data_IF_819481220876
#
_entry.id   IF_819481220876
#
_cell.length_a   1.000
_cell.length_b   1.000
_cell.length_c   1.000
_cell.angle_alpha   90.00
_cell.angle_beta   90.00
_cell.angle_gamma   90.00
#
_symmetry.space_group_name_H-M   'P 1'
#
loop_
_entity.id
_entity.type
_entity.pdbx_description
1 polymer ?
#
# COMPACT_ATOMS: atom_id res chain seq x y z
N UNK A 1 -6.42 24.24 -4.72
CA UNK A 1 -5.91 23.18 -5.44
C UNK A 1 -6.26 23.26 -6.73
N UNK A 2 -5.51 22.98 -7.75
CA UNK A 2 -6.32 22.85 -8.94
C UNK A 2 -7.05 21.66 -9.08
N UNK A 3 -8.13 21.44 -9.66
CA UNK A 3 -9.24 20.41 -9.62
C UNK A 3 -8.55 19.37 -10.66
N UNK A 4 -7.90 18.40 -10.59
CA UNK A 4 -7.37 17.51 -11.61
C UNK A 4 -5.89 16.97 -10.90
N UNK A 5 -5.02 17.37 -10.00
CA UNK A 5 -3.66 16.95 -9.35
C UNK A 5 -3.83 15.85 -9.09
N UNK A 6 -3.23 14.38 -8.84
CA UNK A 6 -3.15 13.14 -9.00
C UNK A 6 -2.77 13.04 -7.18
N UNK A 7 -3.14 12.12 -6.18
CA UNK A 7 -2.56 11.97 -4.73
C UNK A 7 -1.05 12.43 -4.96
N UNK A 8 -0.33 13.14 -4.18
CA UNK A 8 1.08 12.54 -3.75
C UNK A 8 1.34 11.34 -3.55
N UNK A 9 2.31 10.68 -3.92
CA UNK A 9 2.84 9.19 -3.60
C UNK A 9 4.30 9.38 -3.18
N UNK A 10 4.27 8.64 -1.45
CA UNK A 10 5.46 8.43 -1.18
C UNK A 10 6.14 7.39 -0.86
N UNK A 11 6.95 6.89 -1.44
CA UNK A 11 7.45 5.61 -1.04
C UNK A 11 8.32 5.10 0.59
N UNK A 12 7.97 3.98 1.68
CA UNK A 12 8.58 4.19 2.45
C UNK A 12 9.54 2.43 2.49
N UNK A 13 10.20 2.83 2.55
CA UNK A 13 11.72 1.62 2.32
C UNK A 13 12.47 1.30 3.44
N UNK A 14 12.83 0.06 3.68
CA UNK A 14 14.21 -0.23 4.43
C UNK A 14 15.06 -0.82 3.49
N UNK A 15 16.13 -0.51 3.90
CA UNK A 15 17.42 -0.92 2.94
C UNK A 15 18.68 -1.90 3.83
N UNK A 16 19.11 -3.15 3.77
CA UNK A 16 20.84 -3.39 4.18
C UNK A 16 21.31 -2.24 3.69
N UNK A 17 22.78 -2.49 4.23
CA UNK A 17 23.89 -1.75 3.89
C UNK A 17 24.34 -2.01 2.74
N UNK A 18 23.95 -3.16 2.12
CA UNK A 18 24.56 -3.55 1.13
C UNK A 18 22.43 -3.34 -0.32
N UNK A 19 22.34 -2.58 0.26
CA UNK A 19 20.84 -2.40 -0.92
C UNK A 19 20.05 -3.29 -1.01
N UNK A 20 19.58 -4.15 0.28
CA UNK A 20 18.58 -5.41 -0.53
C UNK A 20 17.25 -4.79 0.60
N UNK A 21 16.16 -5.04 0.08
CA UNK A 21 14.36 -4.78 0.68
C UNK A 21 14.25 -5.82 0.87
N UNK A 22 15.10 -6.95 0.97
CA UNK A 22 14.22 -8.18 1.31
C UNK A 22 15.37 -9.45 1.28
N UNK A 23 15.44 -10.32 2.35
CA UNK A 23 16.24 -11.68 2.31
C UNK A 23 16.58 -12.26 1.10
N UNK A 24 17.66 -13.32 0.77
CA UNK A 24 17.49 -14.53 -0.45
C UNK A 24 16.34 -14.81 -0.92
N UNK A 25 15.90 -15.73 0.22
CA UNK A 25 14.56 -15.77 0.62
C UNK A 25 13.05 -15.36 0.36
N UNK A 26 13.20 -14.24 -0.05
CA UNK A 26 12.37 -13.21 -0.23
C UNK A 26 11.48 -12.89 1.08
N UNK A 27 11.50 -13.49 2.23
CA UNK A 27 11.14 -12.96 3.52
C UNK A 27 11.51 -11.64 4.02
N UNK A 28 10.57 -11.51 4.37
CA UNK A 28 10.59 -9.68 4.18
C UNK A 28 10.81 -9.49 6.26
N UNK A 29 12.25 -10.07 6.34
CA UNK A 29 12.54 -9.92 7.75
C UNK A 29 12.60 -8.50 8.39
N UNK A 30 11.69 -8.11 9.52
CA UNK A 30 12.04 -7.23 10.30
C UNK A 30 13.29 -6.96 10.87
N UNK A 31 14.22 -6.30 9.73
CA UNK A 31 15.50 -5.53 10.50
C UNK A 31 15.24 -4.36 10.85
N UNK A 32 14.61 -3.69 10.55
CA UNK A 32 14.27 -2.37 11.17
C UNK A 32 14.01 -2.41 12.73
N UNK A 33 14.46 -1.01 13.47
CA UNK A 33 14.70 -1.14 14.90
C UNK A 33 13.00 0.02 15.06
N UNK A 34 13.11 0.11 16.73
CA UNK A 34 11.92 0.74 17.03
C UNK A 34 11.30 2.60 16.30
N UNK A 35 13.16 2.23 16.22
CA UNK A 35 12.92 4.57 15.20
C UNK A 35 12.18 4.16 13.63
N UNK A 36 12.55 2.76 13.39
CA UNK A 36 11.92 2.75 11.84
C UNK A 36 10.33 2.42 11.96
N UNK A 37 9.83 2.04 12.80
CA UNK A 37 8.27 1.49 13.47
C UNK A 37 8.04 2.82 13.58
N UNK A 38 8.56 3.38 14.92
CA UNK A 38 7.74 4.76 15.10
C UNK A 38 7.95 5.89 13.84
N UNK A 39 9.29 5.64 12.96
CA UNK A 39 8.89 6.42 11.67
C UNK A 39 7.43 6.08 10.79
N UNK A 40 7.26 4.78 10.75
CA UNK A 40 6.64 4.41 9.56
C UNK A 40 5.07 4.89 10.27
N UNK A 41 4.65 4.60 11.57
CA UNK A 41 3.23 5.17 12.09
C UNK A 41 2.97 6.76 12.30
N UNK A 42 4.67 7.32 12.17
CA UNK A 42 4.45 8.71 12.23
C UNK A 42 3.91 9.16 10.20
N UNK A 43 4.69 8.34 9.50
CA UNK A 43 4.12 8.76 7.92
C UNK A 43 2.82 8.25 8.02
N UNK A 44 1.94 6.99 8.49
CA UNK A 44 1.20 6.85 8.31
C UNK A 44 0.05 7.83 9.02
N UNK A 45 0.75 8.60 9.81
CA UNK A 45 -0.58 9.53 10.43
C UNK A 45 -0.50 11.06 9.54
N UNK A 46 -0.22 10.65 8.51
CA UNK A 46 0.22 11.90 7.54
C UNK A 46 -0.69 11.51 6.00
N UNK A 47 -1.19 10.58 5.98
CA UNK A 47 -1.70 9.80 4.57
C UNK A 47 -3.02 9.55 4.96
N UNK A 48 -3.58 9.86 3.54
CA UNK A 48 -5.03 9.07 3.38
C UNK A 48 -5.11 8.00 3.36
N UNK A 49 -4.12 7.12 3.04
CA UNK A 49 -3.98 5.63 2.08
C UNK A 49 -3.06 5.13 2.01
N UNK A 50 -3.01 4.20 2.34
CA UNK A 50 -1.48 3.21 2.57
C UNK A 50 -1.71 2.12 1.23
N UNK A 51 -1.12 2.00 0.38
CA UNK A 51 -0.98 0.68 -0.90
C UNK A 51 0.52 -0.01 -0.48
N UNK A 52 0.11 -1.56 -0.70
CA UNK A 52 1.04 -2.51 -0.70
C UNK A 52 0.99 -3.52 -1.93
N UNK A 53 1.97 -3.96 -2.36
CA UNK A 53 1.86 -5.21 -3.16
C UNK A 53 1.21 -6.42 -2.93
N UNK A 54 0.86 -6.98 -3.70
CA UNK A 54 -0.15 -8.28 -3.26
C UNK A 54 0.93 -9.28 -2.43
N UNK A 55 2.58 -9.60 -2.67
CA UNK A 55 3.25 -10.10 -2.61
C UNK A 55 3.54 -9.93 -0.56
N UNK A 56 3.38 -8.84 -1.08
CA UNK A 56 4.02 -8.32 0.69
C UNK A 56 2.86 -8.77 1.35
N UNK A 57 1.62 -8.40 1.22
CA UNK A 57 0.15 -8.91 1.93
C UNK A 57 0.37 -10.49 1.97
N UNK A 58 0.63 -10.83 1.03
CA UNK A 58 0.53 -12.22 1.60
C UNK A 58 1.82 -13.00 2.09
N UNK A 59 3.07 -12.43 1.93
CA UNK A 59 4.21 -12.92 2.84
C UNK A 59 4.01 -12.43 4.23
N UNK A 60 3.56 -11.81 4.75
CA UNK A 60 3.57 -11.28 5.96
C UNK A 60 2.08 -10.62 6.85
N UNK A 61 2.15 -10.71 8.41
CA UNK A 61 0.58 -10.33 8.56
C UNK A 61 0.65 -8.80 8.52
N UNK A 62 0.08 -8.66 7.66
CA UNK A 62 0.03 -6.60 7.04
C UNK A 62 -1.27 -6.06 7.47
N UNK A 63 -1.78 -6.02 7.97
CA UNK A 63 -2.97 -5.14 8.36
C UNK A 63 -3.19 -3.41 7.61
N UNK A 64 -2.57 -2.74 7.64
CA UNK A 64 -2.14 -1.53 7.06
C UNK A 64 -3.06 -0.60 7.64
N UNK A 65 -3.04 -0.41 8.94
CA UNK A 65 -3.76 0.29 10.29
C UNK A 65 -2.52 1.82 10.46
N UNK A 66 -3.54 1.94 11.28
CA UNK A 66 -2.51 3.34 11.93
C UNK A 66 -1.86 3.52 12.84
N UNK A 67 -1.58 2.07 13.65
CA UNK A 67 -0.96 1.59 14.34
C UNK A 67 -1.22 2.44 15.55
N UNK A 68 -0.68 2.85 17.24
CA UNK A 68 -1.18 2.83 18.07
C UNK A 68 -1.79 4.00 18.36
N UNK A 69 -2.49 3.81 19.25
CA UNK A 69 -3.86 5.11 19.46
C UNK A 69 -3.43 6.76 19.55
N UNK A 70 -2.35 6.74 19.86
CA UNK A 70 -1.63 8.26 19.69
C UNK A 70 -1.33 8.65 18.23
N UNK A 71 -1.23 7.89 17.47
CA UNK A 71 -1.10 8.10 15.63
C UNK A 71 -2.92 8.07 15.42
N UNK A 72 -3.53 7.26 15.65
CA UNK A 72 -4.60 7.71 15.24
C UNK A 72 -5.41 8.86 16.30
N UNK A 73 -5.26 9.87 17.01
CA UNK A 73 -5.26 10.68 17.67
C UNK A 73 -4.79 11.69 16.70
N UNK A 74 -3.54 11.60 16.56
CA UNK A 74 -2.81 12.93 15.43
C UNK A 74 -3.30 12.55 13.59
N UNK A 75 -3.92 11.36 13.70
CA UNK A 75 -4.91 11.50 12.02
C UNK A 75 -6.42 12.41 12.23
N UNK A 76 -6.98 12.13 13.31
CA UNK A 76 -8.07 13.13 13.06
C UNK A 76 -7.96 14.52 13.91
N UNK A 77 -7.10 14.56 14.15
CA UNK A 77 -6.26 16.60 14.48
C UNK A 77 -5.90 17.00 13.36
N UNK A 78 -5.52 15.98 12.35
CA UNK A 78 -4.93 16.59 10.94
C UNK A 78 -6.45 16.76 9.94
N UNK A 79 -7.48 16.25 10.79
CA UNK A 79 -9.03 16.39 9.63
C UNK A 79 -8.87 14.93 8.80
N UNK A 80 -7.79 13.68 9.31
CA UNK A 80 -7.75 12.59 8.54
C UNK A 80 -9.20 11.60 8.96
N UNK A 81 -9.49 10.54 8.61
CA UNK A 81 -9.91 9.74 9.18
C UNK A 81 -9.26 8.63 9.96
N UNK A 82 -9.59 8.14 11.08
CA UNK A 82 -9.12 7.53 12.03
C UNK A 82 -7.45 6.39 11.81
N UNK A 83 -8.79 5.79 10.28
CA UNK A 83 -7.27 4.61 9.90
C UNK A 83 -7.60 4.78 8.46
N UNK A 84 -6.57 4.68 8.05
CA UNK A 84 -6.41 4.80 6.90
C UNK A 84 -6.78 4.08 5.89
N UNK A 85 -7.57 4.79 4.13
CA UNK A 85 -7.68 3.62 3.10
C UNK A 85 -6.90 2.53 2.80
N UNK A 86 -6.88 1.33 2.79
CA UNK A 86 -6.16 0.05 2.48
C UNK A 86 -6.47 0.22 0.68
N UNK A 87 -5.05 0.32 0.49
CA UNK A 87 -4.68 -0.31 -1.16
C UNK A 87 -4.23 -1.49 -1.77
N UNK A 88 -4.13 -2.81 -1.98
CA UNK A 88 -4.12 -3.78 -2.42
C UNK A 88 -3.62 -3.75 -4.03
N UNK A 89 -2.75 -3.76 -4.49
CA UNK A 89 -2.24 -3.97 -5.82
C UNK A 89 -1.76 -5.34 -5.90
N UNK A 90 -3.11 -6.12 -6.95
CA UNK A 90 -2.63 -7.30 -7.18
C UNK A 90 -3.01 -7.85 -8.83
N UNK A 91 -1.91 -7.74 -10.10
CA UNK A 91 -2.56 -7.77 -11.08
C UNK A 91 -3.04 -8.95 -11.80
N UNK A 92 -2.98 -9.77 -11.02
CA UNK A 92 -3.41 -11.30 -11.08
C UNK A 92 -5.00 -11.80 -10.30
N UNK A 93 -4.91 -11.22 -9.23
CA UNK A 93 -5.91 -11.01 -8.38
C UNK A 93 -5.51 -12.16 -7.07
N UNK A 94 -4.26 -12.80 -7.62
CA UNK A 94 -3.57 -14.42 -6.85
C UNK A 94 -3.50 -14.07 -5.06
N UNK A 95 -4.16 -12.87 -4.32
CA UNK A 95 -4.82 -12.51 -2.91
C UNK A 95 -4.99 -13.63 -2.33
N UNK A 96 -4.23 -14.40 -0.88
CA UNK A 96 -4.69 -15.28 -0.29
C UNK A 96 -6.02 -14.69 0.78
N UNK A 97 -6.92 -15.69 0.30
CA UNK A 97 -8.03 -15.43 1.21
C UNK A 97 -8.24 -15.32 2.88
N UNK A 98 -7.15 -15.59 3.58
CA UNK A 98 -7.09 -16.09 4.57
C UNK A 98 -5.44 -14.73 4.80
N UNK A 99 -5.26 -13.83 4.02
CA UNK A 99 -4.46 -12.94 4.50
C UNK A 99 -5.05 -11.83 5.54
N UNK A 100 -4.09 -11.56 6.66
CA UNK A 100 -4.36 -10.84 7.73
C UNK A 100 -5.13 -9.35 7.32
N UNK A 101 -5.19 -9.01 6.30
CA UNK A 101 -5.49 -7.86 5.50
C UNK A 101 -7.04 -7.61 5.82
N UNK A 102 -7.40 -8.97 5.30
CA UNK A 102 -8.79 -9.31 5.35
C UNK A 102 -9.95 -10.03 6.61
N UNK A 103 -9.11 -10.30 7.51
CA UNK A 103 -9.23 -10.48 9.01
C UNK A 103 -9.92 -9.14 9.62
N UNK A 104 -9.71 -8.05 9.09
CA UNK A 104 -10.23 -6.82 10.06
C UNK A 104 -11.05 -5.63 9.13
N UNK A 105 -11.75 -5.14 9.92
CA UNK A 105 -12.93 -4.16 8.95
C UNK A 105 -12.92 -2.96 9.62
N UNK A 106 -11.60 -1.94 10.44
CA UNK A 106 -11.73 -1.07 10.49
C UNK A 106 -12.12 0.16 9.62
N UNK A 107 -11.40 -0.14 8.22
CA UNK A 107 -11.45 0.97 6.98
C UNK A 107 -11.64 -0.30 6.11
N UNK A 108 -12.30 0.55 5.03
CA UNK A 108 -12.04 -0.09 3.55
C UNK A 108 -10.86 -0.66 2.68
N UNK A 109 -10.86 -1.64 2.24
CA UNK A 109 -9.85 -2.43 1.50
C UNK A 109 -10.51 -2.18 0.15
N UNK A 110 -9.41 -1.33 -0.56
CA UNK A 110 -9.35 -1.45 -2.43
C UNK A 110 -8.59 -2.56 -2.71
N UNK A 111 -8.60 -3.28 -3.87
CA UNK A 111 -7.75 -4.10 -4.54
C UNK A 111 -8.04 -3.56 -5.98
N UNK A 112 -6.68 -3.46 -6.58
CA UNK A 112 -6.55 -3.38 -8.18
C UNK A 112 -5.77 -4.67 -8.69
N UNK A 113 -6.78 -4.71 -9.81
CA UNK A 113 -6.28 -5.32 -10.05
C UNK A 113 -6.08 -5.24 -11.83
N UNK A 114 -5.55 -6.41 -12.86
CA UNK A 114 -5.91 -6.01 -14.25
C UNK A 114 -6.36 -6.75 -14.90
N UNK A 115 -6.95 -6.85 -16.22
CA UNK A 115 -7.87 -7.68 -17.22
C UNK A 115 -7.61 -9.32 -17.27
N UNK A 116 -6.35 -9.73 -16.63
CA UNK A 116 -5.57 -10.91 -16.22
C UNK A 116 -6.23 -11.48 -15.26
N UNK A 117 -6.89 -11.01 -14.00
CA UNK A 117 -7.67 -11.48 -13.01
C UNK A 117 -8.58 -11.70 -13.50
N UNK A 118 -8.38 -13.19 -13.69
CA UNK A 118 -9.55 -14.78 -13.97
C UNK A 118 -11.23 -14.08 -13.68
N UNK A 119 -12.13 -14.52 -13.93
CA UNK A 119 -13.67 -13.82 -13.20
C UNK A 119 -13.68 -14.66 -11.87
N UNK A 120 -13.38 -16.23 -11.64
CA UNK A 120 -13.37 -16.88 -10.72
C UNK A 120 -12.44 -16.27 -9.10
N UNK A 121 -11.31 -15.19 -9.48
CA UNK A 121 -10.63 -14.79 -8.49
C UNK A 121 -10.78 -13.36 -8.41
N UNK A 122 -11.54 -12.63 -9.11
CA UNK A 122 -12.50 -11.13 -8.87
C UNK A 122 -13.32 -11.72 -8.06
N UNK A 123 -14.80 -12.60 -8.61
CA UNK A 123 -15.53 -13.12 -7.96
C UNK A 123 -15.24 -13.09 -6.45
N UNK A 124 -14.27 -13.83 -5.97
CA UNK A 124 -13.71 -14.14 -4.60
C UNK A 124 -13.51 -12.80 -3.94
N UNK A 125 -12.31 -12.01 -4.40
CA UNK A 125 -11.82 -10.58 -4.30
C UNK A 125 -12.75 -9.41 -3.94
N UNK A 126 -14.09 -9.41 -4.54
CA UNK A 126 -15.33 -8.43 -4.39
C UNK A 126 -16.00 -9.07 -3.25
N UNK A 127 -16.00 -10.07 -2.37
CA UNK A 127 -16.35 -10.76 -1.44
C UNK A 127 -15.21 -10.54 -0.05
N UNK A 128 -14.08 -10.46 -0.16
CA UNK A 128 -13.33 -9.91 0.82
C UNK A 128 -13.18 -8.44 1.23
N UNK A 129 -12.86 -7.67 -0.27
CA UNK A 129 -12.43 -5.98 -0.17
C UNK A 129 -14.01 -5.58 -0.05
N UNK A 130 -13.65 -4.17 0.11
CA UNK A 130 -14.80 -3.28 -0.06
C UNK A 130 -15.09 -2.99 -1.70
N UNK A 131 -13.76 -2.48 -2.12
CA UNK A 131 -14.07 -2.40 -3.61
C UNK A 131 -12.89 -3.09 -4.64
N UNK A 132 -13.26 -3.43 -5.64
CA UNK A 132 -11.77 -4.24 -6.73
C UNK A 132 -12.41 -3.59 -8.02
N UNK A 133 -11.03 -2.49 -8.00
CA UNK A 133 -10.53 -1.66 -9.35
C UNK A 133 -10.32 -3.15 -10.36
N UNK A 134 -10.41 -2.61 -11.82
CA UNK A 134 -9.66 -3.42 -12.73
C UNK A 134 -9.38 -2.13 -13.50
N UNK A 135 -7.97 -2.08 -13.79
CA UNK A 135 -7.26 -1.10 -14.43
C UNK A 135 -6.31 -1.83 -15.63
N UNK A 136 -5.94 -1.75 -16.47
CA UNK A 136 -5.27 -1.64 -17.60
C UNK A 136 -5.55 -3.53 -18.07
N UNK A 137 -4.97 -4.14 -19.08
CA UNK A 137 -4.73 -4.98 -20.02
C UNK A 137 -4.24 -6.24 -19.30
N UNK A 138 -3.00 -6.10 -19.49
CA UNK A 138 -1.68 -7.63 -19.17
C UNK A 138 -1.03 -7.04 -17.77
N UNK A 139 -1.12 -5.40 -17.20
CA UNK A 139 -0.76 -5.03 -16.65
C UNK A 139 -1.37 -4.26 -15.71
N UNK A 140 -1.95 -3.85 -14.10
CA UNK A 140 -1.94 -2.93 -14.12
C UNK A 140 -1.72 -1.42 -14.62
N UNK A 141 -2.51 -1.17 -15.12
CA UNK A 141 -2.50 0.85 -15.49
C UNK A 141 -2.91 1.41 -14.15
N UNK A 142 -1.43 2.16 -13.29
CA UNK A 142 -1.17 2.83 -12.28
C UNK A 142 -1.68 4.02 -12.40
N UNK A 143 -1.59 4.90 -13.32
CA UNK A 143 -2.16 5.99 -13.62
C UNK A 143 -3.65 6.10 -13.44
N UNK A 144 -4.59 4.96 -14.35
CA UNK A 144 -5.82 4.75 -13.89
C UNK A 144 -6.25 4.54 -12.78
N UNK A 145 -5.66 3.65 -12.37
CA UNK A 145 -6.23 3.29 -11.18
C UNK A 145 -6.13 4.18 -9.47
N UNK A 146 -5.06 4.84 -9.91
CA UNK A 146 -4.73 6.06 -8.61
C UNK A 146 -5.91 7.44 -9.30
N UNK A 147 -6.05 7.39 -10.47
CA UNK A 147 -7.41 8.32 -10.58
C UNK A 147 -8.92 7.88 -10.39
N UNK A 148 -8.97 6.56 -10.55
CA UNK A 148 -10.13 5.81 -10.60
C UNK A 148 -10.48 5.77 -8.62
N UNK A 149 -9.41 5.92 -7.90
CA UNK A 149 -9.32 5.67 -6.43
C UNK A 149 -9.85 6.95 -6.07
N UNK A 150 -9.33 8.25 -6.20
CA UNK A 150 -9.33 9.75 -6.16
C UNK A 150 -10.92 9.85 -6.48
N UNK A 151 -11.41 9.49 -7.48
CA UNK A 151 -12.52 9.88 -7.74
C UNK A 151 -13.39 9.09 -6.80
N UNK A 152 -12.76 7.81 -6.35
CA UNK A 152 -14.31 7.29 -5.13
C UNK A 152 -13.86 7.76 -3.46
N UNK A 153 -12.90 8.20 -3.57
CA UNK A 153 -12.15 8.16 -2.13
C UNK A 153 -11.48 9.64 -2.54
N UNK A 154 -11.70 10.79 -1.15
CA UNK A 154 -11.05 11.75 -1.18
C UNK A 154 -9.45 11.78 -0.80
N UNK A 155 -8.81 11.20 -1.15
CA UNK A 155 -7.42 11.21 -1.33
C UNK A 155 -6.49 11.95 -1.92
N UNK A 156 -5.69 12.09 -1.12
CA UNK A 156 -4.56 13.59 -0.99
C UNK A 156 -3.36 12.97 -1.72
N UNK A 157 -2.95 12.29 -0.18
CA UNK A 157 -1.64 11.50 -0.18
C UNK A 157 -2.00 10.26 0.05
N UNK A 158 -0.61 9.55 -0.56
CA UNK A 158 -0.64 7.97 -0.49
C UNK A 158 0.28 7.40 0.02
N UNK A 159 0.82 6.29 1.02
CA UNK A 159 1.71 5.78 1.73
C UNK A 159 1.73 4.39 0.86
N UNK A 160 3.29 4.06 -0.34
CA UNK A 160 3.46 2.90 -0.66
C UNK A 160 4.59 2.03 0.15
N UNK A 161 4.26 1.18 0.70
CA UNK A 161 5.09 0.51 1.77
C UNK A 161 5.59 -0.72 1.61
N UNK A 162 5.46 -0.63 -0.09
CA UNK A 162 6.31 -2.07 -0.65
C UNK A 162 5.49 -2.88 -1.52
N UNK A 163 6.21 -3.90 -1.74
CA UNK A 163 6.44 -4.61 -2.81
C UNK A 163 7.30 -4.59 -3.55
N UNK A 164 8.66 -5.07 -3.83
CA UNK A 164 9.74 -4.10 -5.03
C UNK A 164 9.23 -4.30 -6.54
N UNK A 165 8.17 -5.30 -6.67
CA UNK A 165 7.24 -5.20 -8.13
C UNK A 165 6.61 -4.01 -7.78
N UNK A 166 5.92 -3.56 -7.06
CA UNK A 166 5.08 -2.05 -7.10
C UNK A 166 6.21 -0.93 -7.16
N UNK A 167 7.03 -0.96 -6.41
CA UNK A 167 8.11 0.16 -6.45
C UNK A 167 8.62 0.73 -8.00
N UNK A 168 9.06 -0.56 -8.50
CA UNK A 168 9.37 -0.67 -10.03
C UNK A 168 8.56 -0.16 -10.65
N UNK A 169 6.92 -0.26 -10.48
CA UNK A 169 5.99 -0.11 -11.69
C UNK A 169 5.77 1.79 -11.13
N UNK A 170 5.63 2.05 -9.99
CA UNK A 170 5.49 3.04 -9.59
C UNK A 170 6.68 4.10 -10.19
N UNK A 171 8.05 4.20 -9.98
CA UNK A 171 9.09 4.54 -10.40
C UNK A 171 8.56 4.67 -12.13
N UNK A 172 8.40 3.82 -13.10
CA UNK A 172 8.02 3.53 -14.53
C UNK A 172 7.36 4.38 -14.95
N UNK A 173 6.25 4.94 -14.20
CA UNK A 173 4.66 4.88 -14.23
C UNK A 173 5.33 7.04 -13.65
N UNK A 174 5.98 7.29 -13.48
CA UNK A 174 7.26 8.24 -12.79
C UNK A 174 5.46 9.37 -11.76
N UNK A 175 5.31 8.19 -10.91
CA UNK A 175 4.50 8.52 -9.86
C UNK A 175 4.83 8.95 -8.70
N UNK A 176 6.02 8.41 -8.42
CA UNK A 176 7.16 8.79 -7.16
C UNK A 176 7.00 10.23 -6.36
N UNK A 177 6.75 10.97 -5.33
CA UNK A 177 6.89 12.28 -5.66
C UNK A 177 8.15 12.27 -4.14
N UNK A 178 7.85 11.10 -3.66
CA UNK A 178 8.44 11.90 -2.63
C UNK A 178 9.24 10.01 -1.95
N UNK A 179 10.01 9.92 -1.09
CA UNK A 179 11.22 8.67 -1.10
C UNK A 179 11.57 8.75 0.56
N UNK A 180 10.89 8.29 1.52
CA UNK A 180 11.86 7.77 2.90
C UNK A 180 12.20 7.04 2.61
N UNK A 181 13.62 6.53 3.23
CA UNK A 181 14.73 5.58 2.89
C UNK A 181 15.39 5.24 4.30
N UNK A 182 15.05 4.01 4.94
CA UNK A 182 15.36 3.74 6.12
C UNK A 182 17.10 3.05 5.91
N UNK A 183 18.39 3.30 6.24
CA UNK A 183 19.64 2.37 5.90
C UNK A 183 19.47 1.67 7.29
N UNK A 184 19.28 0.09 7.12
CA UNK A 184 19.63 -0.77 8.02
C UNK A 184 21.28 -1.01 8.30
N UNK A 185 22.11 -1.01 9.38
CA UNK A 185 23.09 -1.60 9.65
C UNK A 185 23.71 -2.97 9.28
N UNK A 186 22.97 -3.69 8.70
CA UNK A 186 22.99 -5.02 8.41
C UNK A 186 23.26 -5.82 7.07
N UNK A 187 23.66 -7.10 6.53
CA UNK A 187 23.87 -7.26 4.94
C UNK A 187 23.23 -8.31 5.14
#
# INVERSE_FOLDING_TARGET
MPVGARPQIILNLAISADGKIASANRRVNHFSGAADEHQLYTLRATVDGIMNGARTVDSAPVKMDAGPAKFRRLRLKSGLSEQPLRIVISGSGSLRSDAEIFQHTFSPIVVVTSQRCRAKDRQRLENLATTVIVAGRNQIDLPQAITEIQERWPVKRLLCEGGGALNDALFRADLVDEINLTVCPVL
#
